data_IF_172851391440
#
_entry.id   IF_172851391440
#
_cell.length_a   1.000
_cell.length_b   1.000
_cell.length_c   1.000
_cell.angle_alpha   90.00
_cell.angle_beta   90.00
_cell.angle_gamma   90.00
#
_symmetry.space_group_name_H-M   'P 1'
#
loop_
_entity.id
_entity.type
_entity.pdbx_description
1 polymer ?
#
# COMPACT_ATOMS: atom_id res chain seq x y z
N UNK A 1 -27.10 11.06 -25.28
CA UNK A 1 -26.31 10.62 -24.86
C UNK A 1 -25.91 10.77 -22.81
N UNK A 2 -26.58 9.94 -22.25
CA UNK A 2 -26.42 10.12 -20.63
C UNK A 2 -24.94 10.09 -20.28
N UNK A 3 -25.42 11.66 -19.35
CA UNK A 3 -23.59 11.87 -18.82
C UNK A 3 -23.75 11.29 -17.17
N UNK A 4 -24.09 10.08 -16.91
CA UNK A 4 -23.88 9.55 -15.71
C UNK A 4 -22.84 9.71 -14.94
N UNK A 5 -22.79 9.87 -13.59
CA UNK A 5 -21.15 9.96 -12.87
C UNK A 5 -20.35 8.83 -13.20
N UNK A 6 -20.79 7.72 -13.53
CA UNK A 6 -19.51 6.63 -13.73
C UNK A 6 -19.16 6.87 -15.36
N UNK A 7 -20.13 7.25 -16.16
CA UNK A 7 -19.31 7.51 -17.30
C UNK A 7 -18.48 8.58 -17.90
N UNK A 8 -18.53 9.79 -16.57
CA UNK A 8 -17.68 10.61 -16.31
C UNK A 8 -15.95 10.08 -15.65
N UNK A 9 -16.39 9.49 -14.63
CA UNK A 9 -15.03 8.88 -13.82
C UNK A 9 -14.42 7.83 -14.91
N UNK A 10 -15.19 6.57 -15.57
CA UNK A 10 -14.29 6.14 -16.70
C UNK A 10 -13.90 6.95 -17.62
N UNK A 11 -13.77 7.77 -17.98
CA UNK A 11 -13.48 8.92 -19.43
C UNK A 11 -12.52 9.59 -18.78
N UNK A 12 -12.18 10.04 -17.43
CA UNK A 12 -11.04 10.70 -16.69
C UNK A 12 -10.51 9.62 -16.27
N UNK A 13 -10.24 8.15 -15.87
CA UNK A 13 -9.63 7.40 -15.93
C UNK A 13 -8.75 7.08 -17.34
N UNK A 14 -9.36 7.00 -18.30
CA UNK A 14 -9.01 6.89 -19.50
C UNK A 14 -8.22 7.64 -20.40
N UNK A 15 -8.69 9.24 -19.71
CA UNK A 15 -7.94 10.76 -20.30
C UNK A 15 -6.79 10.29 -18.95
N UNK A 16 -6.51 10.07 -17.93
CA UNK A 16 -5.35 9.62 -17.25
C UNK A 16 -4.16 8.81 -17.60
N UNK A 17 -4.43 7.43 -17.90
CA UNK A 17 -4.11 6.49 -18.27
C UNK A 17 -3.20 6.66 -20.04
N UNK A 18 -3.84 7.99 -20.65
CA UNK A 18 -3.48 8.43 -22.11
C UNK A 18 -2.48 9.44 -21.73
N UNK A 19 -3.20 10.19 -21.05
CA UNK A 19 -1.92 11.08 -20.86
C UNK A 19 -0.48 10.68 -20.17
N UNK A 20 -0.36 9.75 -19.33
CA UNK A 20 0.57 9.35 -18.66
C UNK A 20 1.73 8.71 -19.18
N UNK A 21 1.06 7.56 -20.54
CA UNK A 21 1.23 7.27 -21.21
C UNK A 21 2.04 8.15 -22.63
N UNK A 22 1.27 8.75 -23.04
CA UNK A 22 1.80 9.82 -23.88
C UNK A 22 3.24 10.78 -23.50
N UNK A 23 2.59 11.10 -21.95
CA UNK A 23 3.69 11.73 -21.19
C UNK A 23 5.42 11.39 -21.35
N UNK A 24 5.21 9.80 -20.10
CA UNK A 24 6.19 9.07 -20.06
C UNK A 24 7.20 8.35 -21.90
N UNK A 25 6.18 8.41 -22.98
CA UNK A 25 6.85 8.17 -23.73
C UNK A 25 7.67 8.98 -24.65
N UNK A 26 7.06 10.59 -24.53
CA UNK A 26 7.97 11.73 -24.88
C UNK A 26 9.04 12.65 -24.02
N UNK A 27 8.65 12.40 -22.78
CA UNK A 27 9.38 13.29 -21.85
C UNK A 27 10.62 13.90 -22.36
N UNK A 28 11.71 12.71 -23.13
CA UNK A 28 12.83 13.35 -23.07
C UNK A 28 13.03 14.22 -24.48
N UNK A 29 11.68 13.83 -24.97
CA UNK A 29 11.83 14.91 -26.81
C UNK A 29 11.46 15.81 -25.90
N UNK A 30 10.67 16.47 -24.91
CA UNK A 30 9.75 17.44 -24.78
C UNK A 30 10.78 18.52 -24.03
N UNK A 31 10.00 19.90 -24.37
CA UNK A 31 11.09 21.29 -23.71
C UNK A 31 11.44 21.05 -22.58
N UNK A 32 11.70 21.52 -21.91
CA UNK A 32 12.03 21.37 -20.43
C UNK A 32 11.07 22.15 -19.37
N UNK A 33 10.49 23.16 -20.05
CA UNK A 33 9.07 23.86 -19.44
C UNK A 33 7.87 23.43 -19.94
N UNK A 34 7.58 22.19 -21.06
CA UNK A 34 6.71 21.42 -21.25
C UNK A 34 6.72 20.50 -20.10
N UNK A 35 7.73 19.95 -20.85
CA UNK A 35 7.89 18.28 -19.39
C UNK A 35 7.91 18.85 -17.58
N UNK A 36 8.18 19.98 -17.40
CA UNK A 36 7.88 20.05 -15.95
C UNK A 36 6.29 20.15 -15.99
N UNK A 37 5.87 21.25 -16.58
CA UNK A 37 4.18 21.46 -16.63
C UNK A 37 3.46 20.48 -16.71
N UNK A 38 3.66 19.06 -17.26
CA UNK A 38 3.04 18.28 -17.86
C UNK A 38 3.58 17.37 -16.54
N UNK A 39 4.42 16.89 -15.93
CA UNK A 39 4.73 16.26 -14.51
C UNK A 39 3.97 16.63 -14.06
N UNK A 40 3.37 18.14 -13.33
CA UNK A 40 2.96 18.58 -12.71
C UNK A 40 1.52 18.59 -12.70
N UNK A 41 1.11 18.27 -13.91
CA UNK A 41 -0.28 17.95 -14.14
C UNK A 41 -0.08 16.28 -13.61
N UNK A 42 0.18 15.50 -14.04
CA UNK A 42 -0.08 13.73 -14.06
C UNK A 42 0.44 13.70 -12.39
N UNK A 43 1.32 14.71 -11.61
CA UNK A 43 1.59 14.44 -10.39
C UNK A 43 0.25 14.85 -9.56
N UNK A 44 -0.92 15.96 -9.63
CA UNK A 44 -2.14 15.89 -8.95
C UNK A 44 -3.10 14.66 -9.64
N UNK A 45 -3.01 14.08 -10.89
CA UNK A 45 -3.50 13.33 -11.09
C UNK A 45 -3.69 11.95 -9.91
N UNK A 46 -2.28 11.76 -10.39
CA UNK A 46 -1.95 10.28 -9.12
C UNK A 46 -2.18 10.51 -7.85
N UNK A 47 -1.79 12.09 -7.54
CA UNK A 47 -2.53 12.29 -6.09
C UNK A 47 -4.02 12.50 -5.82
N UNK A 48 -4.87 12.57 -7.00
CA UNK A 48 -5.94 12.58 -6.42
C UNK A 48 -7.02 10.89 -6.61
N UNK A 49 -5.90 10.28 -7.58
CA UNK A 49 -6.35 8.66 -7.67
C UNK A 49 -5.63 7.87 -6.93
N UNK A 50 -4.56 8.65 -5.86
CA UNK A 50 -4.07 7.74 -4.91
C UNK A 50 -5.05 7.66 -3.46
N UNK A 51 -5.24 9.27 -3.21
CA UNK A 51 -6.67 9.44 -2.44
C UNK A 51 -8.05 8.99 -2.56
N UNK A 52 -8.45 8.81 -3.53
CA UNK A 52 -9.58 7.96 -3.89
C UNK A 52 -9.75 6.36 -3.84
N UNK A 53 -8.44 5.93 -3.61
CA UNK A 53 -8.49 4.50 -3.64
C UNK A 53 -8.31 3.68 -5.00
N UNK A 54 -8.46 4.65 -6.00
CA UNK A 54 -8.29 4.05 -7.33
C UNK A 54 -7.22 3.57 -8.14
N UNK A 55 -6.01 4.41 -7.48
CA UNK A 55 -4.56 3.41 -7.79
C UNK A 55 -3.70 2.92 -6.22
N UNK A 56 -3.34 1.81 -6.43
CA UNK A 56 -2.81 0.92 -5.45
C UNK A 56 -1.33 1.64 -5.22
N UNK A 57 -0.89 1.49 -4.29
CA UNK A 57 0.47 2.04 -3.12
C UNK A 57 1.69 1.88 -4.74
N UNK A 58 1.37 0.34 -5.08
CA UNK A 58 2.26 -0.05 -5.49
C UNK A 58 2.70 0.51 -7.05
N UNK A 59 1.43 0.84 -7.58
CA UNK A 59 1.11 1.92 -8.88
C UNK A 59 1.96 3.08 -8.79
N UNK A 60 1.51 3.74 -7.84
CA UNK A 60 1.16 4.90 -7.20
C UNK A 60 2.96 4.88 -6.87
N UNK A 61 3.84 4.23 -6.73
CA UNK A 61 5.08 4.90 -6.13
C UNK A 61 5.78 4.62 -7.43
N UNK A 62 5.49 3.54 -8.54
CA UNK A 62 6.08 3.47 -9.68
C UNK A 62 5.76 4.43 -10.80
N UNK A 63 4.73 5.33 -10.66
CA UNK A 63 4.08 6.39 -11.24
C UNK A 63 5.19 7.83 -10.96
N UNK A 64 5.24 7.99 -9.32
CA UNK A 64 6.18 9.45 -8.77
C UNK A 64 7.34 8.84 -9.42
N UNK A 65 8.34 7.43 -9.44
CA UNK A 65 9.40 6.91 -9.49
C UNK A 65 9.87 7.98 -10.92
N UNK A 66 9.19 7.44 -11.85
CA UNK A 66 8.56 7.12 -13.53
C UNK A 66 8.73 8.83 -13.78
N UNK A 67 7.93 9.73 -13.05
CA UNK A 67 8.03 11.12 -12.97
C UNK A 67 9.37 11.88 -12.76
N UNK A 68 9.95 11.50 -11.10
CA UNK A 68 11.45 11.56 -11.10
C UNK A 68 12.44 11.61 -12.35
N UNK A 69 12.28 9.99 -12.34
CA UNK A 69 12.88 10.12 -14.12
C UNK A 69 13.02 10.79 -15.24
N UNK A 70 11.83 11.39 -15.71
CA UNK A 70 11.49 12.27 -16.82
C UNK A 70 11.98 13.55 -16.19
N UNK A 71 12.01 14.15 -15.37
CA UNK A 71 11.88 15.65 -14.64
C UNK A 71 13.40 15.99 -14.15
N UNK A 72 14.17 14.97 -13.81
CA UNK A 72 15.71 15.23 -12.93
C UNK A 72 16.31 14.46 -13.75
N UNK A 73 17.32 15.37 -14.30
CA UNK A 73 18.17 15.16 -15.31
C UNK A 73 19.56 14.53 -14.44
N UNK A 74 19.90 14.74 -12.97
CA UNK A 74 20.83 14.63 -12.25
C UNK A 74 20.59 13.24 -11.73
N UNK A 75 21.28 11.84 -12.34
CA UNK A 75 20.94 10.40 -11.35
C UNK A 75 21.21 10.36 -9.73
N UNK A 76 22.15 11.13 -9.01
CA UNK A 76 22.03 11.42 -7.64
C UNK A 76 21.50 12.10 -7.11
N UNK A 77 20.53 13.17 -8.29
CA UNK A 77 19.59 13.53 -7.77
C UNK A 77 18.15 12.88 -7.33
N UNK A 78 18.08 12.17 -8.39
CA UNK A 78 16.67 10.89 -8.56
C UNK A 78 16.74 10.06 -7.74
N UNK A 79 18.21 9.69 -7.54
CA UNK A 79 17.78 8.66 -6.26
C UNK A 79 17.78 9.26 -4.83
N UNK A 80 18.15 10.21 -4.28
CA UNK A 80 17.84 11.31 -3.18
C UNK A 80 16.07 11.15 -2.90
N UNK A 81 15.68 11.53 -4.76
CA UNK A 81 13.97 12.01 -4.35
C UNK A 81 13.95 10.14 -4.37
N UNK A 82 13.93 9.10 -5.35
CA UNK A 82 13.65 8.06 -4.55
C UNK A 82 13.49 7.10 -3.51
N UNK A 83 14.60 8.14 -2.72
CA UNK A 83 14.78 7.23 -1.65
C UNK A 83 13.81 8.33 -0.40
N UNK A 84 14.11 9.36 -0.97
CA UNK A 84 12.98 10.49 0.31
C UNK A 84 11.10 10.25 0.08
N UNK A 85 11.13 9.32 -0.83
CA UNK A 85 9.24 8.79 -1.56
C UNK A 85 9.38 7.47 -0.63
N UNK A 86 10.35 6.75 -0.77
CA UNK A 86 10.25 5.32 -0.25
C UNK A 86 10.23 6.08 1.83
N UNK A 87 10.99 7.17 1.83
CA UNK A 87 11.10 6.63 3.28
C UNK A 87 9.39 7.62 3.49
N UNK A 88 9.39 7.97 2.76
CA UNK A 88 7.53 8.78 3.45
C UNK A 88 7.01 7.87 3.21
N UNK A 89 6.68 6.92 2.00
CA UNK A 89 5.39 5.64 1.84
C UNK A 89 5.76 4.83 3.42
N UNK A 90 6.90 4.08 4.13
CA UNK A 90 7.45 3.69 5.39
C UNK A 90 6.61 4.47 6.40
N UNK A 91 7.18 5.48 6.34
CA UNK A 91 6.62 6.44 7.55
C UNK A 91 4.85 6.69 7.56
N UNK A 92 4.03 6.81 6.29
CA UNK A 92 3.19 6.41 6.19
C UNK A 92 2.66 5.51 6.79
N UNK A 93 2.91 4.14 5.82
CA UNK A 93 2.55 2.99 6.32
C UNK A 93 2.31 2.49 7.83
N UNK A 94 3.37 3.00 8.71
CA UNK A 94 3.98 2.95 9.80
C UNK A 94 2.95 3.33 11.06
N UNK A 95 2.65 4.80 10.30
CA UNK A 95 1.35 5.34 11.12
C UNK A 95 0.15 4.85 10.87
N UNK A 96 -0.77 4.22 9.86
CA UNK A 96 -1.23 4.02 9.96
C UNK A 96 -1.57 2.23 10.31
N UNK A 97 -0.28 2.05 10.62
CA UNK A 97 -0.57 0.11 11.42
C UNK A 97 -0.67 0.68 12.44
N UNK A 98 0.15 1.87 13.40
CA UNK A 98 0.05 2.30 14.76
C UNK A 98 -1.51 2.32 15.01
N UNK A 99 -1.84 3.44 14.43
CA UNK A 99 -3.32 3.90 14.33
C UNK A 99 -4.03 2.92 14.34
N UNK A 100 -4.36 1.91 13.32
CA UNK A 100 -4.51 0.12 13.21
C UNK A 100 -4.98 -0.42 14.85
N UNK A 101 -3.51 -0.20 14.94
CA UNK A 101 -3.08 -1.70 16.34
C UNK A 101 -3.73 -0.86 17.71
N UNK A 102 -3.48 0.65 17.66
CA UNK A 102 -4.17 1.35 18.83
C UNK A 102 -6.17 1.14 18.79
N UNK A 103 -6.52 1.39 17.57
CA UNK A 103 -7.78 0.86 17.14
C UNK A 103 -7.98 -0.85 17.68
N UNK A 104 -7.12 -1.45 17.27
CA UNK A 104 -7.46 -2.70 17.69
C UNK A 104 -7.26 -2.95 19.48
N UNK A 105 -5.99 -2.24 19.72
CA UNK A 105 -6.54 -2.50 21.17
C UNK A 105 -7.10 -1.53 22.19
N UNK A 106 -8.60 -1.03 21.78
CA UNK A 106 -9.55 -0.80 21.85
C UNK A 106 -10.88 -1.61 22.56
N UNK A 107 -10.54 -2.86 21.05
CA UNK A 107 -11.78 -3.79 21.04
C UNK A 107 -11.27 -4.80 22.07
N UNK A 108 -12.65 -4.90 23.02
CA UNK A 108 -12.38 -5.95 24.20
C UNK A 108 -11.97 -7.47 23.70
N UNK A 109 -12.51 -7.80 22.39
CA UNK A 109 -12.45 -8.97 21.93
C UNK A 109 -11.09 -8.91 21.45
N UNK A 110 -10.56 -8.33 20.76
CA UNK A 110 -8.94 -8.09 20.23
C UNK A 110 -8.26 -8.62 21.06
N UNK A 111 -8.23 -7.95 22.48
CA UNK A 111 -7.61 -7.85 23.64
C UNK A 111 -7.56 -8.88 24.24
N UNK A 112 -9.15 -9.90 24.45
CA UNK A 112 -8.85 -11.23 24.80
C UNK A 112 -8.52 -12.25 24.25
N UNK A 113 -8.55 -11.89 22.75
CA UNK A 113 -8.31 -12.52 21.77
C UNK A 113 -6.17 -12.51 21.98
N UNK A 114 -5.56 -11.69 22.28
CA UNK A 114 -4.21 -11.29 22.36
C UNK A 114 -3.78 -12.10 23.73
N UNK A 115 -4.37 -11.75 24.46
CA UNK A 115 -4.21 -12.64 25.86
C UNK A 115 -4.08 -14.33 25.57
N UNK A 116 -5.25 -14.56 24.55
CA UNK A 116 -5.17 -16.46 24.47
C UNK A 116 -4.01 -16.59 24.06
N UNK A 117 -3.62 -15.92 22.94
CA UNK A 117 -2.71 -15.85 21.84
C UNK A 117 -1.45 -16.51 22.54
N UNK A 118 -1.39 -15.07 23.69
CA UNK A 118 0.43 -15.42 24.08
C UNK A 118 -0.29 -16.96 24.88
N UNK A 119 -0.76 -17.23 25.84
CA UNK A 119 -1.01 -18.70 26.50
C UNK A 119 -1.13 -20.04 25.69
N UNK A 120 -1.66 -19.39 24.35
CA UNK A 120 -1.40 -20.51 23.32
C UNK A 120 -0.29 -20.73 22.73
N UNK A 121 0.76 -20.09 22.72
CA UNK A 121 2.11 -19.71 22.17
C UNK A 121 2.82 -20.62 23.24
N UNK A 122 2.88 -20.10 24.71
CA UNK A 122 3.27 -20.76 25.95
C UNK A 122 3.32 -22.11 25.93
N UNK A 123 1.86 -22.26 26.00
CA UNK A 123 1.56 -23.74 25.98
C UNK A 123 2.09 -24.85 24.65
N UNK A 124 2.16 -24.13 23.22
CA UNK A 124 3.23 -24.92 22.51
C UNK A 124 4.44 -25.07 22.54
N UNK A 125 4.89 -23.72 22.99
CA UNK A 125 6.58 -24.38 23.07
C UNK A 125 6.97 -24.89 24.14
N UNK A 126 6.30 -25.14 25.09
CA UNK A 126 6.30 -26.18 26.17
C UNK A 126 6.30 -27.88 26.01
N UNK A 127 5.34 -27.42 24.65
CA UNK A 127 5.04 -28.75 24.24
C UNK A 127 6.47 -29.43 24.06
N UNK A 128 6.46 -30.89 24.35
CA UNK A 128 7.46 -31.91 24.06
C UNK A 128 7.27 -32.89 22.73
N UNK A 129 5.93 -33.10 22.48
CA UNK A 129 5.40 -33.74 21.35
C UNK A 129 4.37 -32.78 21.07
N UNK A 130 3.25 -33.09 20.03
CA UNK A 130 2.41 -32.68 18.85
C UNK A 130 1.55 -33.63 18.86
N UNK A 131 0.22 -33.28 18.79
CA UNK A 131 -1.19 -34.53 18.37
C UNK A 131 -0.91 -34.46 16.71
N UNK A 132 -1.29 -35.77 16.31
CA UNK A 132 -1.39 -36.05 15.40
C UNK A 132 -0.35 -35.93 14.03
N UNK A 133 1.39 -36.12 14.83
CA UNK A 133 2.11 -36.01 14.52
C UNK A 133 2.58 -34.45 13.58
N UNK A 134 2.08 -33.54 13.60
CA UNK A 134 1.94 -32.19 13.32
C UNK A 134 3.63 -31.80 13.80
N UNK A 135 4.08 -30.96 13.16
CA UNK A 135 5.15 -29.98 13.78
C UNK A 135 4.77 -29.01 14.64
N UNK A 136 5.51 -28.42 15.35
CA UNK A 136 4.82 -27.58 15.93
C UNK A 136 4.57 -25.99 15.54
N UNK A 137 5.08 -25.75 14.62
CA UNK A 137 4.47 -24.48 13.31
C UNK A 137 2.88 -24.72 12.97
N UNK A 138 3.23 -26.12 12.69
CA UNK A 138 1.49 -26.14 12.21
C UNK A 138 0.57 -26.41 13.18
N UNK A 139 0.92 -27.11 14.23
CA UNK A 139 -0.10 -27.03 15.30
C UNK A 139 -0.29 -25.75 15.92
N UNK A 140 1.00 -24.93 16.61
CA UNK A 140 0.67 -23.27 16.54
C UNK A 140 -0.37 -22.64 15.73
N UNK A 141 0.25 -22.68 14.33
CA UNK A 141 -1.16 -22.11 13.11
C UNK A 141 -2.58 -22.65 13.36
N UNK A 142 -3.07 -24.34 13.85
CA UNK A 142 -4.07 -24.67 13.59
C UNK A 142 -5.01 -23.83 14.89
N UNK A 143 -4.01 -24.27 16.57
CA UNK A 143 -4.47 -23.34 17.53
C UNK A 143 -5.11 -22.30 17.25
N UNK A 144 -3.97 -21.03 17.11
CA UNK A 144 -4.51 -19.75 16.42
C UNK A 144 -5.46 -19.56 15.85
N UNK A 145 -5.42 -19.86 14.45
CA UNK A 145 -6.56 -20.46 13.72
C UNK A 145 -8.16 -20.44 14.59
N UNK A 146 -8.30 -21.69 15.17
CA UNK A 146 -9.43 -22.16 16.15
C UNK A 146 -9.75 -20.96 17.29
N UNK A 147 -8.91 -20.28 17.70
CA UNK A 147 -8.95 -18.84 18.54
C UNK A 147 -9.28 -17.78 17.87
N UNK A 148 -8.93 -17.47 16.66
CA UNK A 148 -9.43 -16.81 16.09
C UNK A 148 -10.94 -16.77 15.21
N UNK A 149 -11.45 -18.14 15.09
CA UNK A 149 -12.40 -18.15 15.08
C UNK A 149 -13.90 -18.42 15.94
N UNK A 150 -13.49 -18.58 17.41
CA UNK A 150 -14.10 -18.60 18.26
C UNK A 150 -14.47 -16.73 18.78
N UNK A 151 -13.44 -16.25 18.54
CA UNK A 151 -13.87 -14.46 18.56
C UNK A 151 -14.16 -13.56 17.77
N UNK A 152 -14.27 -14.04 16.46
CA UNK A 152 -14.77 -13.48 15.28
C UNK A 152 -15.93 -14.02 14.82
N UNK A 153 -16.40 -15.48 14.82
CA UNK A 153 -17.80 -15.65 14.64
C UNK A 153 -18.87 -15.14 15.61
#
# INVERSE_FOLDING_TARGET
MLATPQAQQYRQRQRFQHEARQFFAQAERLPASERERRAQALQRDIDAYEGAGELSAGETVLLRVALIRATVADPARQAELVEALAARYRGEAERRNAQWLRQQAQDPRFRDYKRREQEIVAEVMAMRAFPGGLSRDEYLRQRLQAERERVYR
#
